data_IF_190631291850
#
_entry.id   IF_190631291850
#
_cell.length_a   1.000
_cell.length_b   1.000
_cell.length_c   1.000
_cell.angle_alpha   90.00
_cell.angle_beta   90.00
_cell.angle_gamma   90.00
#
_symmetry.space_group_name_H-M   'P 1'
#
loop_
_entity.id
_entity.type
_entity.pdbx_description
1 polymer ?
#
# COMPACT_ATOMS: atom_id res chain seq x y z
N UNK A 1 -3.08 10.40 7.38
CA UNK A 1 -3.83 11.78 6.41
C UNK A 1 -5.11 11.63 6.13
N UNK A 2 -5.49 12.80 5.68
CA UNK A 2 -6.40 13.01 4.74
C UNK A 2 -6.56 13.93 3.91
N UNK A 3 -7.11 13.74 2.98
CA UNK A 3 -6.76 14.50 1.64
C UNK A 3 -8.28 14.36 1.17
N UNK A 4 -8.44 15.58 0.55
CA UNK A 4 -9.76 15.59 -0.15
C UNK A 4 -9.40 15.44 -1.79
N UNK A 5 -10.18 14.52 -1.98
CA UNK A 5 -10.07 13.71 -3.77
C UNK A 5 -10.50 15.20 -4.63
N UNK A 6 -10.93 15.90 -4.21
CA UNK A 6 -11.50 16.73 -5.55
C UNK A 6 -10.57 18.02 -5.84
N UNK A 7 -10.59 18.35 -4.47
CA UNK A 7 -9.84 19.40 -4.57
C UNK A 7 -8.07 19.48 -4.13
N UNK A 8 -7.48 18.26 -3.85
CA UNK A 8 -6.45 17.88 -3.45
C UNK A 8 -5.74 18.75 -2.06
N UNK A 9 -6.99 19.46 -1.14
CA UNK A 9 -6.37 19.65 -0.28
C UNK A 9 -6.17 18.69 0.75
N UNK A 10 -4.98 19.20 1.75
CA UNK A 10 -4.97 18.25 3.16
C UNK A 10 -5.97 18.37 4.25
N UNK A 11 -6.73 17.75 4.41
CA UNK A 11 -7.53 18.14 5.65
C UNK A 11 -7.60 18.04 6.90
N UNK A 12 -6.49 16.68 6.98
CA UNK A 12 -5.80 16.36 8.46
C UNK A 12 -4.97 15.54 8.04
N UNK A 13 -3.73 15.81 9.11
CA UNK A 13 -2.78 14.72 9.34
C UNK A 13 -2.04 14.89 10.58
N UNK A 14 -1.92 13.58 11.28
CA UNK A 14 -1.98 12.99 12.72
C UNK A 14 -0.77 11.64 12.30
N UNK A 15 0.29 12.46 13.23
CA UNK A 15 0.96 11.05 13.85
C UNK A 15 0.89 10.70 15.03
N UNK A 16 1.68 9.56 15.48
CA UNK A 16 1.96 8.86 17.05
C UNK A 16 3.59 8.52 16.89
N UNK A 17 3.91 8.07 18.26
CA UNK A 17 3.56 8.94 19.17
C UNK A 17 3.12 9.97 19.62
N UNK A 18 2.01 10.60 20.32
CA UNK A 18 1.75 12.38 20.61
C UNK A 18 3.16 12.67 20.93
N UNK A 19 3.52 14.16 20.67
CA UNK A 19 4.41 14.92 20.94
C UNK A 19 4.39 15.30 22.63
N UNK A 20 5.62 15.17 23.17
CA UNK A 20 6.21 15.26 23.95
C UNK A 20 6.69 16.24 24.36
N UNK A 21 6.07 17.38 24.66
CA UNK A 21 6.20 18.87 25.22
C UNK A 21 7.24 19.17 26.38
N UNK A 22 7.19 18.24 27.17
CA UNK A 22 8.33 18.63 28.16
C UNK A 22 9.36 18.73 28.37
N UNK A 23 10.02 17.26 26.90
CA UNK A 23 11.59 16.99 26.63
C UNK A 23 11.61 16.70 25.57
N UNK A 24 11.04 18.22 24.44
CA UNK A 24 11.26 17.96 23.39
C UNK A 24 12.61 18.05 22.84
N UNK A 25 12.88 17.39 21.84
CA UNK A 25 14.60 16.62 21.22
C UNK A 25 15.52 16.56 22.42
N UNK A 26 15.05 15.51 23.23
CA UNK A 26 16.01 14.74 24.19
C UNK A 26 16.53 13.63 23.33
N UNK A 27 17.97 12.65 23.29
CA UNK A 27 18.32 12.07 22.37
C UNK A 27 17.61 10.87 21.75
N UNK A 28 16.54 10.10 22.53
CA UNK A 28 15.64 8.87 22.31
C UNK A 28 14.52 9.28 22.07
N UNK A 29 14.08 10.29 22.35
CA UNK A 29 12.38 11.22 21.75
C UNK A 29 12.42 11.19 20.16
N UNK A 30 11.12 10.69 20.25
CA UNK A 30 10.89 10.32 18.18
C UNK A 30 9.22 11.07 18.16
N UNK A 31 8.88 11.54 19.44
CA UNK A 31 7.81 12.17 19.00
C UNK A 31 7.22 13.46 18.73
N UNK A 32 8.38 14.30 18.48
CA UNK A 32 8.64 15.42 17.25
C UNK A 32 8.68 14.60 15.84
N UNK A 33 8.71 13.70 15.21
CA UNK A 33 9.02 12.98 14.19
C UNK A 33 7.62 13.05 13.76
N UNK A 34 7.20 13.55 12.54
CA UNK A 34 5.93 13.18 12.08
C UNK A 34 6.47 12.18 10.91
N UNK A 35 5.86 10.65 11.65
CA UNK A 35 6.18 9.43 10.68
C UNK A 35 5.28 9.24 9.57
N UNK A 36 3.96 9.83 8.96
CA UNK A 36 3.50 9.69 8.02
C UNK A 36 4.42 11.07 6.70
N UNK A 37 5.05 11.44 7.08
CA UNK A 37 6.08 12.12 5.93
C UNK A 37 7.16 11.39 6.18
N UNK A 38 7.97 10.43 6.75
CA UNK A 38 8.60 9.66 6.79
C UNK A 38 8.84 8.48 6.13
N UNK A 39 9.43 7.78 4.82
CA UNK A 39 9.65 6.72 4.23
C UNK A 39 9.25 5.07 5.17
N UNK A 40 8.25 4.33 4.48
CA UNK A 40 8.69 3.17 4.88
C UNK A 40 7.79 2.56 3.44
N UNK A 41 7.94 1.20 3.68
CA UNK A 41 8.01 0.35 2.88
C UNK A 41 6.19 -0.30 2.29
N UNK A 42 5.94 0.05 1.46
CA UNK A 42 4.37 0.34 0.98
C UNK A 42 3.74 -1.36 1.28
N UNK A 43 4.29 -2.21 1.22
CA UNK A 43 3.43 -3.35 1.09
C UNK A 43 2.67 -3.27 0.06
N UNK A 44 1.17 -4.38 0.14
CA UNK A 44 0.81 -4.31 -0.71
C UNK A 44 -0.63 -3.02 -1.22
N UNK A 45 -0.68 -1.63 -0.55
CA UNK A 45 -0.97 -0.76 -1.12
C UNK A 45 -0.49 -0.24 -1.97
N UNK A 46 0.89 -0.67 -2.68
CA UNK A 46 1.40 -0.43 -3.64
C UNK A 46 1.00 -1.44 -5.35
N UNK A 47 0.29 -2.10 -5.04
CA UNK A 47 -1.05 -2.85 -6.17
C UNK A 47 -1.71 -2.05 -6.67
N UNK A 48 -2.22 -1.25 -6.01
CA UNK A 48 -2.93 -0.04 -6.95
C UNK A 48 -1.72 0.88 -8.04
N UNK A 49 -0.79 0.86 -7.56
CA UNK A 49 0.31 1.57 -9.00
C UNK A 49 0.29 0.55 -10.18
N UNK A 50 0.74 -0.78 -9.35
CA UNK A 50 0.79 -1.71 -10.48
C UNK A 50 -0.47 -1.96 -11.39
N UNK A 51 -1.80 -2.00 -10.75
CA UNK A 51 -2.99 -2.37 -11.38
C UNK A 51 -3.26 -1.29 -12.22
N UNK A 52 -2.71 0.21 -12.15
CA UNK A 52 -3.08 1.40 -12.85
C UNK A 52 -2.25 1.54 -14.24
N UNK A 53 -0.75 0.75 -13.94
CA UNK A 53 0.07 0.74 -14.95
C UNK A 53 -0.20 -0.46 -16.13
N UNK A 54 -0.91 -1.52 -15.57
CA UNK A 54 -0.84 -2.39 -16.15
C UNK A 54 -2.44 -2.22 -17.05
N UNK A 55 -2.98 -1.57 -16.52
CA UNK A 55 -4.52 -0.91 -17.45
C UNK A 55 -3.94 0.40 -18.67
N UNK A 56 -3.16 1.11 -17.89
CA UNK A 56 -2.62 1.88 -19.00
C UNK A 56 -1.54 1.45 -20.13
N UNK A 57 -1.25 0.71 -20.10
CA UNK A 57 -0.15 -0.46 -20.57
C UNK A 57 -0.94 -1.27 -21.96
N UNK A 58 -2.18 -1.41 -21.46
CA UNK A 58 -3.27 -2.32 -22.20
C UNK A 58 -2.82 -3.45 -22.18
N UNK A 59 -2.14 -3.85 -21.43
CA UNK A 59 -1.55 -5.38 -21.07
C UNK A 59 -3.11 -6.38 -20.11
N UNK A 60 -3.76 -5.28 -19.26
CA UNK A 60 -5.07 -6.24 -19.24
C UNK A 60 -6.17 -6.29 -19.98
N UNK A 61 -7.21 -6.98 -20.41
CA UNK A 61 -8.16 -7.33 -21.27
C UNK A 61 -8.99 -7.10 -20.73
N UNK A 62 -10.49 -6.81 -21.54
CA UNK A 62 -11.60 -6.65 -20.41
C UNK A 62 -11.96 -8.30 -20.23
N UNK A 63 -12.39 -8.49 -19.10
CA UNK A 63 -13.09 -10.01 -18.87
C UNK A 63 -12.20 -10.66 -18.57
N UNK A 64 -10.72 -10.75 -18.38
CA UNK A 64 -9.39 -11.57 -18.46
C UNK A 64 -9.72 -12.53 -16.83
N UNK A 65 -9.66 -13.61 -17.18
CA UNK A 65 -10.01 -14.37 -15.64
C UNK A 65 -8.25 -14.85 -15.36
N UNK A 66 -7.73 -14.45 -14.14
CA UNK A 66 -6.68 -15.04 -13.48
C UNK A 66 -6.83 -16.46 -12.95
N UNK A 67 -6.32 -17.08 -13.31
CA UNK A 67 -5.87 -18.43 -12.35
C UNK A 67 -5.30 -18.23 -11.13
N UNK A 68 -5.27 -17.97 -10.28
CA UNK A 68 -4.63 -17.99 -9.07
C UNK A 68 -4.18 -19.30 -8.12
N UNK A 69 -4.73 -20.12 -8.92
CA UNK A 69 -3.75 -21.35 -8.29
C UNK A 69 -2.50 -21.96 -9.17
N UNK A 70 -2.44 -20.78 -9.55
CA UNK A 70 -0.83 -20.50 -10.33
C UNK A 70 0.39 -19.97 -9.73
N UNK A 71 1.57 -20.53 -9.22
CA UNK A 71 3.09 -19.96 -8.72
C UNK A 71 3.04 -18.50 -9.66
N UNK A 72 4.20 -18.01 -8.93
CA UNK A 72 4.87 -16.47 -9.70
C UNK A 72 5.45 -17.15 -10.99
N UNK A 73 5.43 -18.13 -11.33
CA UNK A 73 6.18 -18.60 -12.70
C UNK A 73 5.30 -19.47 -13.51
N UNK A 74 4.17 -19.28 -13.06
CA UNK A 74 2.91 -20.07 -13.98
C UNK A 74 2.80 -21.47 -13.59
N UNK A 75 3.19 -22.41 -13.12
CA UNK A 75 3.16 -24.05 -12.72
C UNK A 75 2.01 -23.99 -11.62
N UNK A 76 1.41 -24.75 -11.60
CA UNK A 76 -0.04 -25.29 -10.74
C UNK A 76 1.16 -25.15 -9.20
N UNK A 77 0.37 -24.53 -7.97
CA UNK A 77 0.75 -24.30 -6.78
C UNK A 77 0.78 -25.39 -5.87
N UNK A 78 1.64 -25.68 -5.56
CA UNK A 78 2.10 -27.14 -4.89
C UNK A 78 1.46 -26.84 -3.52
N UNK A 79 1.31 -25.56 -2.69
CA UNK A 79 0.53 -25.41 -1.30
C UNK A 79 -0.62 -25.22 -1.43
N UNK A 80 -1.72 -26.25 -1.40
CA UNK A 80 -3.35 -26.27 -1.38
C UNK A 80 -3.22 -24.85 -0.73
N UNK A 81 -3.26 -24.93 0.26
CA UNK A 81 -3.58 -23.39 1.11
C UNK A 81 -3.40 -21.79 0.46
N UNK A 82 -2.54 -22.29 -0.91
CA UNK A 82 -2.37 -20.95 -1.43
C UNK A 82 -2.60 -20.52 -2.97
N UNK A 83 -3.82 -21.73 -3.23
CA UNK A 83 -4.85 -21.81 -3.78
C UNK A 83 -5.87 -20.95 -3.97
N UNK A 84 -5.97 -19.83 -4.59
CA UNK A 84 -6.89 -18.46 -4.65
C UNK A 84 -8.35 -19.15 -5.96
N UNK A 85 -8.35 -19.68 -6.56
CA UNK A 85 -8.98 -19.71 -7.94
C UNK A 85 -8.68 -19.06 -8.57
N UNK A 86 -10.18 -18.69 -9.52
CA UNK A 86 -9.75 -18.01 -10.58
C UNK A 86 -10.30 -16.77 -9.63
N UNK A 87 -9.59 -15.64 -10.38
CA UNK A 87 -10.21 -14.35 -9.81
C UNK A 87 -10.45 -13.52 -11.40
N UNK A 88 -12.36 -13.23 -11.50
CA UNK A 88 -12.51 -12.53 -12.81
C UNK A 88 -12.23 -11.17 -12.40
#
# INVERSE_FOLDING_TARGET
VLIDVKTNKLLAMVSRPSMNYQNLFSQNDNTATNFALQPSTPGSVFKTIVAAAAIDQGIVQDKQMYNCNKDLRGNYEKDEDKRKGNLT
#
